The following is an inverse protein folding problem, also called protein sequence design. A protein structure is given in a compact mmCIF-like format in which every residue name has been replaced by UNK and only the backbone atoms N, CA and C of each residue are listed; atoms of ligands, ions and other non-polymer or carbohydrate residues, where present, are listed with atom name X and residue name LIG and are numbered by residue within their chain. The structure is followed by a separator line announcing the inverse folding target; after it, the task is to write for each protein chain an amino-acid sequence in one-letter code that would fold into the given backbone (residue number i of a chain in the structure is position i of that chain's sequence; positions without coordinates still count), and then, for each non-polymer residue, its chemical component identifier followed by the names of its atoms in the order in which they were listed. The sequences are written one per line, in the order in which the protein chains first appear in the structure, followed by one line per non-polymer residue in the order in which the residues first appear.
data_IF_004571834716
#
_entry.id   IF_004571834716
#
_cell.length_a   1.000
_cell.length_b   1.000
_cell.length_c   1.000
_cell.angle_alpha   90.00
_cell.angle_beta   90.00
_cell.angle_gamma   90.00
#
_symmetry.space_group_name_H-M   'P 1'
#
loop_
_entity.id
_entity.type
_entity.pdbx_description
1 polymer ?
#
# COMPACT_ATOMS: atom_id res chain seq x y z
N UNK A 1 18.25 -31.08 -23.44
CA UNK A 1 18.61 -30.90 -22.29
C UNK A 1 17.21 -30.99 -21.16
N UNK A 2 16.73 -31.74 -20.12
CA UNK A 2 16.24 -30.86 -19.37
C UNK A 2 16.40 -30.76 -18.02
N UNK A 3 16.02 -30.51 -17.11
CA UNK A 3 16.27 -29.63 -15.87
C UNK A 3 16.13 -28.35 -15.31
N UNK A 4 16.37 -28.19 -13.73
CA UNK A 4 16.56 -26.46 -13.50
C UNK A 4 17.35 -25.65 -14.35
N UNK A 5 17.13 -24.71 -14.51
CA UNK A 5 18.20 -23.24 -14.96
C UNK A 5 17.86 -22.25 -14.14
N UNK A 6 18.56 -21.25 -14.16
CA UNK A 6 18.40 -20.13 -14.06
C UNK A 6 17.38 -19.41 -14.67
N UNK A 7 16.50 -18.79 -13.95
CA UNK A 7 14.64 -18.01 -14.69
C UNK A 7 15.48 -16.69 -15.32
N UNK A 8 15.07 -17.42 -16.91
CA UNK A 8 15.16 -16.24 -17.85
C UNK A 8 14.38 -14.82 -17.77
N UNK A 9 13.37 -15.01 -17.02
CA UNK A 9 12.47 -13.53 -16.70
C UNK A 9 13.14 -12.64 -15.26
N UNK A 10 14.15 -13.59 -14.35
CA UNK A 10 14.65 -13.00 -13.20
C UNK A 10 13.09 -13.02 -11.92
N UNK A 11 11.69 -13.37 -12.19
CA UNK A 11 11.35 -13.92 -11.43
C UNK A 11 10.99 -14.57 -10.34
N UNK A 12 11.77 -15.75 -10.72
CA UNK A 12 12.28 -16.79 -10.02
C UNK A 12 14.00 -17.21 -9.75
N UNK A 13 14.20 -18.02 -8.74
CA UNK A 13 15.60 -18.17 -8.73
C UNK A 13 15.88 -19.43 -10.49
N UNK A 14 14.82 -20.15 -9.96
CA UNK A 14 15.32 -21.11 -11.60
C UNK A 14 13.58 -21.89 -12.36
N UNK A 15 13.72 -22.18 -12.92
CA UNK A 15 12.60 -22.21 -14.33
C UNK A 15 13.01 -23.63 -14.52
N UNK A 16 12.13 -24.96 -14.89
CA UNK A 16 12.28 -25.93 -15.36
C UNK A 16 12.23 -26.28 -17.06
N UNK A 17 13.40 -26.67 -17.50
CA UNK A 17 13.55 -26.64 -19.01
C UNK A 17 13.28 -27.78 -19.34
N UNK A 18 12.29 -28.55 -20.53
CA UNK A 18 12.28 -29.68 -21.25
C UNK A 18 12.66 -29.41 -22.40
N UNK A 19 13.64 -30.61 -23.10
CA UNK A 19 14.35 -30.10 -24.13
C UNK A 19 14.77 -28.97 -24.82
N UNK A 20 15.51 -27.97 -23.78
CA UNK A 20 16.10 -26.91 -24.22
C UNK A 20 15.03 -25.99 -23.68
N UNK A 21 13.75 -26.22 -23.69
CA UNK A 21 12.68 -25.33 -23.50
C UNK A 21 11.87 -24.77 -22.47
N UNK A 22 11.85 -23.43 -22.23
CA UNK A 22 11.89 -22.95 -21.05
C UNK A 22 9.93 -23.40 -20.61
N UNK A 23 9.63 -23.77 -19.17
CA UNK A 23 8.66 -24.71 -18.72
C UNK A 23 7.91 -23.62 -17.73
N UNK A 24 6.32 -24.12 -17.55
CA UNK A 24 5.86 -22.90 -16.72
C UNK A 24 5.97 -23.77 -15.01
N UNK A 25 7.21 -24.90 -15.17
CA UNK A 25 7.43 -24.71 -13.60
C UNK A 25 8.61 -24.07 -13.37
N UNK A 26 8.48 -23.76 -12.05
CA UNK A 26 9.23 -22.56 -11.33
C UNK A 26 9.48 -22.48 -10.18
N UNK A 27 10.86 -22.18 -9.50
CA UNK A 27 11.09 -22.31 -7.84
C UNK A 27 11.83 -21.04 -7.44
N UNK A 28 11.78 -21.18 -5.89
CA UNK A 28 12.57 -20.63 -4.91
C UNK A 28 13.02 -21.30 -4.33
N UNK A 29 14.16 -21.11 -3.42
CA UNK A 29 15.03 -22.26 -2.79
C UNK A 29 13.88 -23.40 -2.88
N UNK A 30 13.37 -23.94 -2.25
CA UNK A 30 12.51 -25.53 -1.82
C UNK A 30 11.12 -25.19 -2.38
N UNK A 31 10.60 -23.88 -2.67
CA UNK A 31 8.85 -24.00 -2.71
C UNK A 31 9.42 -24.46 -4.56
N UNK A 32 8.08 -24.85 -5.24
CA UNK A 32 7.55 -24.95 -6.54
C UNK A 32 6.22 -24.60 -6.86
N UNK A 33 6.15 -23.78 -8.07
CA UNK A 33 5.09 -23.29 -8.47
C UNK A 33 4.82 -23.17 -9.70
N UNK A 34 3.56 -23.06 -10.51
CA UNK A 34 3.58 -23.11 -11.95
C UNK A 34 3.25 -21.80 -12.38
N UNK A 35 4.26 -21.00 -12.84
CA UNK A 35 4.24 -19.50 -13.57
C UNK A 35 3.98 -19.49 -15.13
N UNK A 36 2.70 -18.97 -15.65
CA UNK A 36 2.19 -19.64 -16.90
C UNK A 36 2.68 -18.64 -18.36
N UNK A 37 3.07 -17.77 -17.64
CA UNK A 37 4.32 -16.65 -18.15
C UNK A 37 5.62 -17.44 -19.01
N UNK A 38 5.87 -18.45 -18.88
CA UNK A 38 6.63 -19.26 -19.82
C UNK A 38 6.63 -19.64 -21.54
N UNK A 39 5.44 -18.72 -21.69
CA UNK A 39 5.14 -18.87 -23.26
C UNK A 39 5.26 -17.40 -23.70
N UNK A 40 6.08 -16.10 -23.47
CA UNK A 40 6.92 -15.40 -24.08
C UNK A 40 8.17 -15.81 -24.71
N UNK A 41 8.01 -15.79 -26.46
CA UNK A 41 8.68 -15.93 -27.00
C UNK A 41 10.04 -14.59 -26.38
N UNK A 42 11.45 -15.18 -26.48
CA UNK A 42 12.53 -14.11 -26.38
C UNK A 42 12.52 -13.74 -27.81
N UNK A 43 12.83 -12.46 -27.51
CA UNK A 43 12.95 -12.00 -29.31
C UNK A 43 14.31 -13.07 -29.97
N UNK A 44 14.23 -13.45 -31.17
CA UNK A 44 14.86 -14.37 -31.65
C UNK A 44 16.45 -13.18 -31.48
N UNK A 45 17.27 -14.05 -31.18
CA UNK A 45 18.40 -13.58 -31.07
C UNK A 45 18.77 -13.02 -32.61
N UNK A 46 19.09 -12.41 -33.05
CA UNK A 46 19.43 -12.05 -34.17
C UNK A 46 21.43 -12.19 -34.35
N UNK A 47 21.61 -13.19 -34.81
CA UNK A 47 23.28 -13.68 -35.25
C UNK A 47 23.75 -11.84 -36.03
N UNK A 48 24.57 -11.62 -35.37
CA UNK A 48 25.24 -10.34 -35.74
C UNK A 48 26.16 -10.87 -36.56
N UNK A 49 26.79 -10.15 -37.93
CA UNK A 49 27.67 -11.05 -38.92
C UNK A 49 28.55 -10.44 -38.42
N UNK A 50 29.70 -11.48 -38.19
CA UNK A 50 31.44 -11.46 -38.35
C UNK A 50 31.99 -10.24 -38.98
N UNK A 51 31.73 -9.16 -38.37
CA UNK A 51 32.45 -7.96 -38.47
C UNK A 51 34.01 -8.71 -39.61
N UNK A 52 33.95 -8.65 -41.12
CA UNK A 52 35.51 -8.58 -41.50
C UNK A 52 36.17 -7.98 -41.64
N UNK A 53 37.50 -7.57 -41.36
CA UNK A 53 38.32 -6.57 -41.01
C UNK A 53 38.55 -6.06 -42.39
N UNK A 54 38.14 -5.05 -43.03
CA UNK A 54 39.04 -4.61 -44.42
C UNK A 54 39.97 -3.88 -43.72
N UNK A 55 40.85 -4.34 -44.95
CA UNK A 55 42.43 -3.92 -44.56
C UNK A 55 41.93 -2.21 -45.10
N UNK A 56 42.00 -1.07 -45.01
CA UNK A 56 42.22 -0.02 -45.47
C UNK A 56 43.60 0.66 -45.48
N UNK A 57 44.15 0.14 -47.03
CA UNK A 57 45.59 0.95 -47.01
C UNK A 57 45.27 2.53 -47.59
N UNK A 58 46.11 3.00 -46.78
CA UNK A 58 46.36 5.02 -46.28
C UNK A 58 46.71 5.12 -47.86
N UNK A 59 46.54 5.73 -48.39
CA UNK A 59 46.87 7.28 -49.18
C UNK A 59 45.97 7.83 -49.86
N UNK A 60 46.12 9.34 -48.95
CA UNK A 60 45.65 10.54 -49.49
C UNK A 60 45.98 11.12 -48.47
N UNK A 61 47.01 11.77 -48.37
CA UNK A 61 47.65 13.22 -47.25
C UNK A 61 47.10 14.05 -48.59
N UNK A 62 46.23 14.87 -47.68
CA UNK A 62 46.40 16.40 -48.60
C UNK A 62 44.74 16.64 -48.89
N UNK A 63 44.43 18.13 -48.12
CA UNK A 63 43.25 18.66 -48.92
C UNK A 63 41.94 18.04 -47.80
N UNK A 64 42.10 17.63 -46.41
CA UNK A 64 40.88 17.27 -45.93
C UNK A 64 40.28 18.24 -44.51
N UNK A 65 41.10 19.09 -43.87
CA UNK A 65 40.96 19.75 -43.04
C UNK A 65 39.95 20.45 -42.74
N UNK A 66 39.56 21.22 -43.95
CA UNK A 66 38.25 22.34 -44.16
C UNK A 66 36.96 21.86 -43.81
N UNK A 67 37.27 19.97 -44.80
CA UNK A 67 35.52 19.66 -44.57
C UNK A 67 35.35 18.13 -43.57
N UNK A 68 35.92 18.08 -42.88
CA UNK A 68 36.00 17.48 -41.53
C UNK A 68 35.30 18.40 -40.37
N UNK A 69 36.13 19.84 -40.38
CA UNK A 69 35.38 20.90 -39.26
C UNK A 69 33.66 21.06 -39.55
N UNK A 70 33.27 21.28 -40.70
CA UNK A 70 32.30 21.52 -41.55
C UNK A 70 31.23 20.32 -41.13
N UNK A 71 31.57 18.88 -41.30
CA UNK A 71 30.89 17.83 -41.18
C UNK A 71 30.44 17.82 -39.02
N UNK A 72 31.69 17.89 -38.53
CA UNK A 72 31.73 17.89 -37.52
C UNK A 72 30.78 18.93 -36.53
N UNK A 73 31.25 20.54 -36.91
CA UNK A 73 29.68 21.33 -36.99
C UNK A 73 28.93 20.93 -37.01
N UNK A 74 28.23 20.34 -38.41
CA UNK A 74 27.03 20.05 -38.79
C UNK A 74 26.39 18.92 -37.68
N UNK A 75 27.23 18.01 -37.39
CA UNK A 75 26.65 16.69 -36.69
C UNK A 75 26.18 17.42 -35.84
N UNK A 76 27.04 18.19 -34.87
CA UNK A 76 27.09 18.79 -33.66
C UNK A 76 25.50 19.71 -33.72
N UNK A 77 25.20 20.30 -34.80
CA UNK A 77 24.39 21.37 -34.81
C UNK A 77 22.91 20.16 -35.30
N UNK A 78 23.32 19.19 -35.69
CA UNK A 78 21.74 18.14 -35.80
C UNK A 78 21.60 17.45 -34.52
N UNK A 79 22.46 16.97 -34.05
CA UNK A 79 22.62 16.41 -32.30
C UNK A 79 21.93 17.18 -31.81
N UNK A 80 22.05 18.62 -31.62
CA UNK A 80 21.59 19.72 -30.65
C UNK A 80 20.39 20.26 -31.12
N UNK A 81 20.13 19.86 -32.47
CA UNK A 81 18.42 20.01 -33.36
C UNK A 81 17.37 18.40 -33.28
N UNK A 82 18.12 17.79 -32.70
CA UNK A 82 17.65 16.69 -32.51
C UNK A 82 16.34 16.65 -31.58
N UNK A 83 14.94 17.08 -31.58
CA UNK A 83 14.10 17.41 -30.80
C UNK A 83 14.34 15.92 -29.97
N UNK A 84 15.24 16.36 -28.10
CA UNK A 84 14.21 14.99 -27.32
C UNK A 84 13.16 14.90 -27.48
N UNK A 85 13.06 13.56 -28.13
CA UNK A 85 11.87 12.88 -27.98
C UNK A 85 11.59 13.06 -26.48
N UNK A 86 10.82 14.03 -26.02
CA UNK A 86 10.27 13.22 -24.47
C UNK A 86 9.72 11.90 -24.69
N UNK A 87 10.81 10.96 -24.26
CA UNK A 87 9.53 9.51 -24.02
C UNK A 87 8.66 9.92 -23.56
N UNK A 88 7.57 9.87 -23.65
CA UNK A 88 6.16 10.09 -23.29
C UNK A 88 5.79 8.80 -22.31
N UNK A 89 6.53 8.74 -20.84
CA UNK A 89 6.26 7.56 -19.88
C UNK A 89 4.92 7.26 -19.98
N UNK A 90 5.29 5.79 -20.12
CA UNK A 90 4.09 5.23 -19.90
C UNK A 90 3.24 5.50 -18.84
N UNK A 91 1.74 5.68 -18.95
CA UNK A 91 0.73 5.59 -17.49
C UNK A 91 1.06 4.80 -16.30
N UNK A 92 1.85 3.46 -16.84
CA UNK A 92 2.30 3.01 -15.93
C UNK A 92 3.48 2.93 -15.40
N UNK A 93 4.73 3.72 -15.69
CA UNK A 93 5.89 3.85 -15.28
C UNK A 93 5.21 5.42 -14.21
N UNK A 94 4.56 6.58 -14.96
CA UNK A 94 4.24 7.79 -14.23
C UNK A 94 3.29 7.23 -13.22
N UNK A 95 2.43 6.15 -13.12
CA UNK A 95 1.55 6.19 -11.94
C UNK A 95 2.43 5.44 -10.60
N UNK A 96 3.58 4.18 -11.00
CA UNK A 96 4.40 3.59 -10.74
C UNK A 96 5.35 4.91 -9.51
N UNK A 97 6.18 5.61 -10.36
CA UNK A 97 7.27 6.62 -9.64
C UNK A 97 6.31 7.74 -9.00
N UNK A 98 4.77 7.92 -9.11
CA UNK A 98 3.84 8.49 -8.85
C UNK A 98 3.67 8.09 -6.98
N UNK A 99 3.40 6.51 -6.59
CA UNK A 99 3.46 5.58 -5.95
C UNK A 99 4.67 5.83 -5.01
N UNK A 100 5.87 5.74 -5.46
CA UNK A 100 7.13 5.68 -5.23
C UNK A 100 7.04 6.98 -4.12
N UNK A 101 6.93 8.14 -4.71
CA UNK A 101 7.23 9.54 -3.98
C UNK A 101 5.85 10.07 -3.19
N UNK A 102 4.72 9.54 -3.63
CA UNK A 102 3.84 9.16 -2.11
C UNK A 102 4.27 8.28 -1.28
N UNK A 103 5.25 7.52 -1.38
CA UNK A 103 5.66 6.42 -0.23
C UNK A 103 4.52 4.98 0.06
N UNK A 104 3.66 5.44 -0.79
CA UNK A 104 2.55 4.18 -0.94
C UNK A 104 3.18 2.77 -2.08
N UNK A 105 4.49 2.97 -2.34
CA UNK A 105 4.87 1.48 -3.29
C UNK A 105 5.14 0.25 -1.93
N UNK A 106 5.44 0.79 -1.10
CA UNK A 106 4.79 -1.30 -0.16
C UNK A 106 4.09 -1.19 0.17
N UNK A 107 2.92 -0.51 -0.08
CA UNK A 107 1.66 -1.38 -0.01
C UNK A 107 1.29 -2.51 -0.88
N UNK A 108 1.83 -3.14 -2.34
CA UNK A 108 2.19 -3.60 -3.22
C UNK A 108 2.72 -4.76 -3.16
N UNK A 109 2.76 -5.70 -3.32
CA UNK A 109 3.75 -6.97 -3.14
C UNK A 109 4.82 -6.81 -4.54
N UNK A 110 4.02 -6.01 -5.43
CA UNK A 110 4.94 -6.00 -6.99
C UNK A 110 3.96 -4.83 -7.61
N UNK A 111 5.71 -4.20 -8.57
CA UNK A 111 4.90 -3.11 -9.53
C UNK A 111 3.84 -3.79 -10.52
N UNK A 112 3.56 -5.07 -10.75
CA UNK A 112 2.86 -5.56 -11.85
C UNK A 112 1.26 -5.97 -11.09
N UNK A 113 1.19 -6.09 -9.48
CA UNK A 113 -0.12 -6.06 -8.64
C UNK A 113 0.00 -4.76 -8.52
N UNK A 114 0.26 -3.57 -8.73
CA UNK A 114 0.26 -2.07 -8.19
C UNK A 114 -0.60 -1.41 -9.49
N UNK A 115 -0.04 -2.11 -10.60
CA UNK A 115 -0.51 -1.76 -12.06
C UNK A 115 -2.02 -2.55 -12.30
N UNK A 116 -1.78 -3.53 -11.61
CA UNK A 116 -3.76 -4.26 -11.70
C UNK A 116 -4.67 -3.44 -10.95
N UNK A 117 -4.03 -3.26 -9.85
CA UNK A 117 -4.92 -2.49 -8.92
C UNK A 117 -5.00 -1.39 -9.68
N UNK A 118 -4.30 -0.07 -9.94
CA UNK A 118 -4.66 0.92 -10.41
C UNK A 118 -5.35 0.72 -12.13
N UNK A 119 -5.37 -0.13 -12.56
CA UNK A 119 -6.38 -0.52 -14.05
C UNK A 119 -7.97 -0.86 -13.33
N UNK A 120 -7.86 -1.52 -12.43
CA UNK A 120 -9.05 -1.82 -11.78
C UNK A 120 -9.88 -1.06 -11.11
N UNK A 121 -9.06 -0.15 -10.36
CA UNK A 121 -9.99 1.25 -10.19
C UNK A 121 -10.42 2.24 -11.19
N UNK A 122 -9.87 2.23 -12.21
CA UNK A 122 -10.48 2.80 -13.48
C UNK A 122 -11.73 1.91 -13.62
N UNK A 123 -11.70 0.98 -14.19
CA UNK A 123 -12.41 -0.22 -14.46
C UNK A 123 -13.96 -0.10 -13.87
N UNK A 124 -14.06 -0.32 -12.48
CA UNK A 124 -14.82 0.23 -11.23
C UNK A 124 -15.33 1.86 -11.33
N UNK A 125 -14.56 2.74 -12.08
CA UNK A 125 -15.36 4.27 -12.28
C UNK A 125 -16.43 3.79 -13.51
N UNK A 126 -15.36 3.56 -14.99
CA UNK A 126 -16.51 3.28 -15.95
C UNK A 126 -17.33 2.79 -15.68
N UNK A 127 -17.73 1.52 -14.91
CA UNK A 127 -18.64 0.62 -14.62
C UNK A 127 -19.96 1.30 -13.28
N UNK A 128 -19.43 3.24 -13.53
CA UNK A 128 -20.28 3.54 -12.36
C UNK A 128 -20.13 3.79 -10.94
N UNK A 129 -18.66 2.91 -10.27
CA UNK A 129 -18.57 2.77 -9.00
C UNK A 129 -18.03 4.32 -8.49
N UNK A 130 -18.14 4.45 -7.21
CA UNK A 130 -18.27 5.58 -6.54
C UNK A 130 -16.73 5.93 -6.52
N UNK A 131 -17.03 7.54 -6.90
CA UNK A 131 -15.42 8.25 -6.91
C UNK A 131 -14.62 8.43 -5.68
N UNK A 132 -14.31 7.67 -4.97
CA UNK A 132 -13.70 7.95 -3.97
C UNK A 132 -13.00 6.43 -3.47
N UNK A 133 -11.58 7.09 -2.67
CA UNK A 133 -10.90 5.81 -2.43
C UNK A 133 -9.75 6.26 -1.27
N UNK A 134 -8.97 5.46 -1.10
CA UNK A 134 -7.41 5.55 -0.60
C UNK A 134 -6.65 6.48 -1.29
N UNK A 135 -5.34 7.26 -1.47
CA UNK A 135 -4.74 7.90 -1.75
C UNK A 135 -3.90 7.34 -3.10
N UNK A 136 -3.93 6.05 -2.96
CA UNK A 136 -3.48 4.90 -4.05
C UNK A 136 -4.00 4.81 -4.80
N UNK A 137 -5.62 4.97 -4.89
CA UNK A 137 -6.63 5.04 -5.79
C UNK A 137 -6.42 6.01 -6.64
N UNK A 138 -6.32 7.58 -6.03
CA UNK A 138 -6.54 8.48 -6.87
C UNK A 138 -5.41 9.18 -7.24
N UNK A 139 -3.89 8.65 -7.33
CA UNK A 139 -2.76 8.26 -7.93
C UNK A 139 -3.28 7.46 -9.39
N UNK A 140 -4.07 6.05 -8.87
CA UNK A 140 -4.43 5.21 -10.24
C UNK A 140 -5.11 6.15 -11.03
N UNK A 141 -5.74 7.60 -10.53
CA UNK A 141 -7.28 7.87 -11.37
C UNK A 141 -6.43 8.53 -12.14
N UNK A 142 -5.50 9.78 -11.55
CA UNK A 142 -4.74 10.29 -12.52
C UNK A 142 -3.76 9.99 -13.60
N UNK A 143 -3.46 8.86 -13.54
CA UNK A 143 -2.25 8.71 -14.31
C UNK A 143 -3.02 7.53 -15.26
N UNK A 144 -4.39 6.88 -14.96
CA UNK A 144 -4.70 5.66 -15.64
C UNK A 144 -6.09 6.24 -16.38
N UNK A 145 -7.35 7.26 -15.38
CA UNK A 145 -8.17 7.61 -16.03
C UNK A 145 -8.28 9.16 -15.41
N UNK A 146 -7.88 9.95 -16.26
CA UNK A 146 -7.84 11.67 -15.58
C UNK A 146 -9.22 12.30 -15.77
N UNK A 147 -9.97 11.51 -16.77
CA UNK A 147 -11.49 12.05 -16.33
C UNK A 147 -12.11 12.14 -15.42
N UNK A 148 -11.70 11.24 -14.26
CA UNK A 148 -12.60 11.08 -13.10
C UNK A 148 -11.84 11.46 -11.99
N UNK A 149 -10.36 12.43 -12.22
CA UNK A 149 -9.56 13.34 -11.09
C UNK A 149 -10.09 14.02 -10.50
N UNK A 150 -10.97 15.02 -11.57
CA UNK A 150 -12.10 15.73 -10.70
C UNK A 150 -13.45 15.42 -9.98
N UNK A 151 -13.33 15.53 -8.55
CA UNK A 151 -14.27 15.35 -8.27
C UNK A 151 -14.05 13.85 -7.20
N UNK A 152 -12.92 12.91 -7.60
CA UNK A 152 -12.43 11.95 -6.38
C UNK A 152 -11.83 12.45 -5.87
N UNK A 153 -13.27 11.94 -4.32
CA UNK A 153 -12.51 11.75 -2.83
C UNK A 153 -11.70 11.33 -2.35
N UNK A 154 -10.64 11.76 -2.01
CA UNK A 154 -9.53 10.68 -1.22
C UNK A 154 -10.23 10.57 0.25
N UNK A 155 -10.13 9.77 0.71
CA UNK A 155 -10.23 8.94 2.23
C UNK A 155 -9.67 9.55 3.13
N UNK A 156 -10.14 10.43 4.16
CA UNK A 156 -9.60 11.25 5.10
C UNK A 156 -9.19 9.84 6.53
N UNK A 157 -7.87 10.05 6.74
CA UNK A 157 -7.56 9.74 7.74
C UNK A 157 -7.89 10.12 9.17
N UNK A 158 -8.43 10.14 10.70
CA UNK A 158 -8.27 10.58 11.71
C UNK A 158 -8.00 9.86 13.12
N UNK A 159 -7.24 10.62 13.82
CA UNK A 159 -7.21 10.10 15.21
C UNK A 159 -7.93 10.23 16.21
N UNK A 160 -8.94 9.39 15.96
CA UNK A 160 -9.54 9.30 17.42
C UNK A 160 -9.22 9.09 18.96
N UNK A 161 -9.82 9.71 19.57
CA UNK A 161 -9.51 9.77 21.31
C UNK A 161 -10.96 9.42 21.63
N UNK A 162 -10.89 8.28 22.77
CA UNK A 162 -11.76 7.73 23.42
C UNK A 162 -11.32 7.55 24.99
N UNK A 163 -13.01 8.01 25.67
CA UNK A 163 -12.44 7.79 27.39
C UNK A 163 -13.87 6.57 27.74
N UNK A 164 -13.14 5.87 28.55
CA UNK A 164 -14.06 4.67 28.87
C UNK A 164 -14.46 5.22 30.31
N UNK A 165 -15.55 5.11 30.56
CA UNK A 165 -16.00 5.67 32.23
C UNK A 165 -15.87 4.13 32.99
N UNK A 166 -15.75 3.73 33.57
CA UNK A 166 -16.55 2.73 35.11
C UNK A 166 -17.17 3.45 36.21
N UNK A 167 -18.46 2.94 35.94
CA UNK A 167 -19.09 4.11 37.29
C UNK A 167 -19.05 2.61 38.62
N UNK A 168 -18.73 3.07 39.64
CA UNK A 168 -18.85 2.05 41.00
C UNK A 168 -20.55 1.77 41.29
N UNK A 169 -21.19 0.77 41.34
CA UNK A 169 -22.80 1.24 41.89
C UNK A 169 -22.89 1.61 43.23
N UNK A 170 -23.72 2.60 42.97
CA UNK A 170 -24.96 2.35 43.99
C UNK A 170 -24.65 2.80 45.73
N UNK A 171 -25.21 3.35 46.24
CA UNK A 171 -25.25 3.95 47.71
C UNK A 171 -25.06 3.10 49.07
N UNK A 172 -25.00 1.09 48.98
CA UNK A 172 -24.83 0.56 49.44
C UNK A 172 -23.45 0.17 49.57
N UNK A 173 -22.56 0.28 50.32
CA UNK A 173 -21.25 0.58 50.19
C UNK A 173 -20.48 -1.16 50.44
N UNK A 174 -21.18 -1.87 50.46
CA UNK A 174 -20.54 -3.26 50.48
C UNK A 174 -19.41 -3.87 49.56
N UNK A 175 -20.17 -3.42 47.87
CA UNK A 175 -18.93 -4.06 46.77
C UNK A 175 -19.01 -3.19 46.03
N UNK A 176 -17.65 -2.05 45.68
CA UNK A 176 -17.47 -1.00 44.75
C UNK A 176 -16.98 -2.19 43.85
N UNK A 177 -17.11 -2.01 42.31
CA UNK A 177 -16.84 -2.22 41.24
C UNK A 177 -15.68 -1.33 40.80
N UNK A 178 -15.10 -0.61 41.71
CA UNK A 178 -13.37 -0.29 41.33
C UNK A 178 -12.87 -0.44 42.76
N UNK A 179 -11.26 -0.96 42.51
CA UNK A 179 -10.55 -0.21 43.27
C UNK A 179 -9.51 0.73 42.82
N UNK A 180 -9.20 1.38 43.84
CA UNK A 180 -8.77 2.73 44.24
C UNK A 180 -7.49 2.88 45.00
N UNK A 181 -6.19 3.31 44.39
CA UNK A 181 -5.32 3.50 45.69
C UNK A 181 -5.27 5.24 46.10
N UNK A 182 -6.06 6.32 45.23
CA UNK A 182 -5.62 7.29 45.12
C UNK A 182 -5.29 8.01 44.07
N UNK A 183 -4.69 7.22 43.25
CA UNK A 183 -3.37 7.71 42.13
C UNK A 183 -4.32 7.32 40.69
N UNK A 184 -4.28 6.02 40.90
CA UNK A 184 -4.72 5.02 39.70
C UNK A 184 -6.25 4.13 40.39
N UNK A 185 -6.92 3.80 39.25
CA UNK A 185 -8.01 3.03 39.53
C UNK A 185 -8.52 1.99 38.55
N UNK A 186 -8.74 0.54 38.77
CA UNK A 186 -9.04 -0.12 37.97
C UNK A 186 -10.30 -0.93 37.96
N UNK A 187 -10.79 -2.15 37.45
CA UNK A 187 -12.29 -2.54 37.79
C UNK A 187 -11.80 -3.69 38.54
N UNK A 188 -12.99 -3.79 39.64
CA UNK A 188 -12.49 -5.68 40.50
C UNK A 188 -14.06 -6.43 40.44
N UNK A 189 -14.13 -7.28 40.90
CA UNK A 189 -15.35 -8.77 41.20
C UNK A 189 -15.26 -8.96 39.55
N UNK A 190 -16.42 -8.37 39.11
CA UNK A 190 -17.82 -8.57 37.74
C UNK A 190 -16.77 -7.17 36.77
N UNK A 191 -15.46 -6.50 37.35
CA UNK A 191 -14.93 -5.74 35.88
C UNK A 191 -14.29 -5.77 36.19
N UNK A 192 -13.29 -7.10 36.82
CA UNK A 192 -11.78 -7.27 36.23
C UNK A 192 -10.98 -7.16 35.52
N UNK A 193 -11.68 -7.54 34.18
CA UNK A 193 -11.04 -7.44 32.63
C UNK A 193 -11.11 -5.95 32.64
N UNK A 194 -11.49 -4.78 33.08
CA UNK A 194 -11.42 -3.52 32.72
C UNK A 194 -10.03 -2.82 33.82
N UNK A 195 -9.12 -2.82 33.26
CA UNK A 195 -7.40 -2.28 33.91
C UNK A 195 -7.17 -1.93 32.49
N UNK A 196 -5.52 -0.94 33.05
CA UNK A 196 -5.09 -0.64 32.20
C UNK A 196 -4.53 -1.84 30.88
N UNK A 197 -4.05 -1.51 29.88
CA UNK A 197 -3.95 -2.43 28.77
C UNK A 197 -5.09 -3.27 28.33
N UNK A 198 -6.11 -3.32 28.88
CA UNK A 198 -7.49 -4.02 28.26
C UNK A 198 -7.42 -3.72 27.06
N UNK A 199 -7.51 -4.53 26.08
CA UNK A 199 -7.85 -4.36 24.54
C UNK A 199 -8.90 -3.72 24.13
N UNK A 200 -8.92 -2.83 23.15
CA UNK A 200 -10.20 -1.91 22.27
C UNK A 200 -9.70 -2.54 20.84
N UNK A 201 -10.58 -3.43 20.10
CA UNK A 201 -10.51 -3.66 19.15
C UNK A 201 -11.57 -3.08 17.99
N UNK A 202 -11.35 -2.36 17.24
CA UNK A 202 -11.93 -1.63 15.76
C UNK A 202 -12.47 -2.68 14.80
N UNK A 203 -13.79 -2.47 14.72
CA UNK A 203 -13.78 -3.42 13.45
C UNK A 203 -14.30 -2.86 12.20
N UNK A 204 -14.61 -2.69 11.16
CA UNK A 204 -15.82 -2.87 10.02
C UNK A 204 -17.02 -3.20 10.52
N UNK A 205 -18.03 -3.06 9.48
CA UNK A 205 -19.87 -3.78 9.44
C UNK A 205 -19.63 -5.25 9.23
N UNK A 206 -18.22 -5.63 8.48
CA UNK A 206 -18.05 -7.30 8.57
C UNK A 206 -17.41 -7.83 9.29
N UNK A 207 -16.86 -6.95 10.01
CA UNK A 207 -16.09 -8.03 11.43
C UNK A 207 -14.45 -8.00 11.29
N UNK A 208 -14.69 -7.59 10.31
CA UNK A 208 -13.07 -7.42 10.04
C UNK A 208 -12.20 -6.03 10.90
N UNK A 209 -10.86 -6.71 11.51
CA UNK A 209 -10.28 -6.13 12.51
C UNK A 209 -9.46 -4.92 11.49
N UNK A 210 -9.63 -3.78 11.80
CA UNK A 210 -9.49 -2.38 11.41
C UNK A 210 -7.67 -1.89 12.08
N UNK A 211 -7.98 -1.81 13.40
CA UNK A 211 -6.96 -1.44 14.05
C UNK A 211 -7.49 -2.24 15.99
N UNK A 212 -6.16 -2.28 16.67
CA UNK A 212 -6.10 -2.55 17.70
C UNK A 212 -5.54 -1.44 18.93
N UNK A 213 -6.34 -0.80 20.24
CA UNK A 213 -5.56 0.43 20.64
C UNK A 213 -5.58 -0.30 22.24
N UNK A 214 -5.19 -0.18 23.17
CA UNK A 214 -5.57 -0.62 24.51
C UNK A 214 -6.04 1.04 25.96
N UNK A 215 -6.61 0.49 26.67
CA UNK A 215 -7.11 1.28 27.55
C UNK A 215 -5.49 2.01 28.21
N UNK A 216 -5.48 3.35 28.43
CA UNK A 216 -4.58 4.09 29.35
C UNK A 216 -4.53 3.44 30.86
N UNK A 217 -3.93 4.27 31.61
CA UNK A 217 -4.26 3.99 33.43
C UNK A 217 -5.13 4.87 33.38
N UNK A 218 -6.15 4.03 34.41
CA UNK A 218 -7.25 4.94 34.99
C UNK A 218 -7.27 5.08 36.23
N UNK A 219 -8.12 6.72 35.63
CA UNK A 219 -7.87 8.25 36.98
C UNK A 219 -9.10 8.13 37.35
N UNK A 220 -9.33 8.48 38.77
CA UNK A 220 -10.15 8.96 39.30
C UNK A 220 -10.73 7.69 40.97
N UNK A 221 -11.58 7.38 41.32
CA UNK A 221 -11.72 7.36 42.89
C UNK A 221 -12.58 5.89 42.53
N UNK A 222 -13.10 5.09 43.91
CA UNK A 222 -14.12 4.03 44.35
C UNK A 222 -15.50 4.61 43.31
N UNK A 223 -15.87 5.51 42.80
CA UNK A 223 -17.36 5.57 42.73
C UNK A 223 -16.96 5.29 41.06
N UNK A 224 -15.90 6.34 39.98
CA UNK A 224 -15.50 6.40 38.92
C UNK A 224 -14.54 6.65 39.00
N UNK A 225 -13.91 5.57 37.36
CA UNK A 225 -12.72 5.44 36.98
C UNK A 225 -12.73 5.77 35.46
N UNK A 226 -11.96 6.71 35.15
CA UNK A 226 -12.13 7.14 33.87
C UNK A 226 -10.64 6.44 33.02
N UNK A 227 -10.34 5.89 31.89
CA UNK A 227 -9.54 5.45 31.23
C UNK A 227 -9.42 6.16 29.54
N UNK A 228 -8.47 6.56 28.90
CA UNK A 228 -8.07 7.11 28.07
C UNK A 228 -7.60 6.04 26.99
N UNK A 229 -8.17 6.56 25.50
CA UNK A 229 -7.68 5.56 24.77
C UNK A 229 -7.62 6.01 23.53
N UNK A 230 -6.90 5.47 21.98
CA UNK A 230 -6.88 6.63 20.84
C UNK A 230 -6.35 5.22 19.94
N UNK A 231 -7.23 5.44 18.56
CA UNK A 231 -6.49 5.04 17.46
C UNK A 231 -6.53 5.70 16.26
N UNK A 232 -6.03 5.00 15.21
CA UNK A 232 -6.16 5.49 14.00
C UNK A 232 -7.79 5.16 13.35
N UNK A 233 -8.17 5.71 12.43
CA UNK A 233 -9.75 5.70 11.99
C UNK A 233 -9.03 6.25 10.05
N UNK A 234 -9.58 5.37 9.15
CA UNK A 234 -9.25 5.60 7.56
C UNK A 234 -10.92 5.88 7.67
N UNK A 235 -11.80 6.48 6.46
CA UNK A 235 -12.52 6.56 5.60
C UNK A 235 -13.21 5.51 5.18
N UNK A 236 -14.18 5.45 4.64
CA UNK A 236 -14.49 4.13 3.31
C UNK A 236 -15.36 2.91 3.99
N UNK A 237 -15.43 2.79 5.31
CA UNK A 237 -16.30 1.88 6.00
C UNK A 237 -17.44 2.33 6.41
N UNK A 238 -18.73 1.28 5.94
CA UNK A 238 -19.73 1.55 6.07
C UNK A 238 -20.12 1.81 7.85
N UNK A 239 -19.90 0.97 8.46
CA UNK A 239 -19.95 1.33 9.75
C UNK A 239 -18.45 1.16 10.99
N UNK A 240 -18.57 1.24 11.66
CA UNK A 240 -16.86 0.86 13.03
C UNK A 240 -17.71 0.72 13.79
N UNK A 241 -17.06 -0.76 14.77
CA UNK A 241 -17.88 -1.58 15.83
C UNK A 241 -16.27 -1.47 16.78
N UNK A 242 -16.95 -1.06 17.69
CA UNK A 242 -15.59 -0.74 18.96
C UNK A 242 -15.92 -1.64 20.01
N UNK A 243 -15.74 -2.53 20.42
CA UNK A 243 -15.57 -3.11 21.77
C UNK A 243 -14.18 -2.71 22.68
N UNK A 244 -14.39 -2.76 23.57
CA UNK A 244 -13.57 -3.00 25.25
C UNK A 244 -13.87 -4.18 25.65
N UNK A 245 -12.67 -4.70 25.97
CA UNK A 245 -13.04 -6.47 26.36
C UNK A 245 -13.73 -7.00 25.32
N UNK A 246 -14.71 -7.75 26.55
CA UNK A 246 -15.87 -8.22 26.01
C UNK A 246 -17.32 -7.45 26.86
N UNK A 247 -17.43 -6.07 26.77
CA UNK A 247 -18.44 -5.11 27.45
C UNK A 247 -19.31 -4.27 26.33
N UNK A 248 -19.59 -5.50 25.08
CA UNK A 248 -20.39 -4.79 23.86
C UNK A 248 -19.61 -4.66 22.57
N UNK A 249 -20.34 -4.01 22.20
CA UNK A 249 -20.38 -3.60 20.86
C UNK A 249 -20.81 -2.09 20.44
N UNK A 250 -19.88 -1.19 20.27
CA UNK A 250 -20.39 -0.03 20.21
C UNK A 250 -20.01 0.47 18.74
N UNK A 251 -21.44 1.29 17.87
CA UNK A 251 -21.27 1.44 16.28
C UNK A 251 -21.12 2.58 16.46
N UNK A 252 -20.49 3.33 15.58
CA UNK A 252 -20.07 4.40 15.11
C UNK A 252 -20.08 4.63 13.46
N UNK A 253 -19.92 5.84 13.16
CA UNK A 253 -19.78 6.25 11.35
C UNK A 253 -18.59 7.13 11.67
N UNK A 254 -18.09 7.32 10.06
CA UNK A 254 -16.22 7.87 10.80
C UNK A 254 -16.69 9.81 11.13
N UNK A 255 -17.96 9.86 10.19
CA UNK A 255 -17.90 11.25 10.86
C UNK A 255 -18.33 11.92 12.58
N UNK A 256 -19.14 10.58 13.08
CA UNK A 256 -18.82 10.50 14.66
C UNK A 256 -18.15 10.27 15.47
N UNK A 257 -17.02 9.24 14.55
CA UNK A 257 -15.38 8.71 15.48
C UNK A 257 -14.45 10.11 15.06
N UNK A 258 -14.85 11.21 14.15
CA UNK A 258 -13.73 12.02 13.59
C UNK A 258 -14.23 13.16 14.75
N UNK A 259 -15.36 13.99 14.66
CA UNK A 259 -16.04 14.70 15.64
C UNK A 259 -16.43 14.76 16.79
N UNK A 260 -16.47 14.03 17.58
CA UNK A 260 -17.00 13.70 18.95
C UNK A 260 -16.33 12.60 19.40
N UNK A 261 -15.42 11.64 19.09
CA UNK A 261 -14.63 10.56 19.17
C UNK A 261 -15.52 9.68 20.07
N UNK A 262 -14.78 8.79 21.15
CA UNK A 262 -15.27 7.77 21.73
C UNK A 262 -15.91 7.99 23.29
N UNK A 263 -17.07 7.64 23.88
CA UNK A 263 -17.37 8.03 25.23
C UNK A 263 -17.89 6.45 25.39
N UNK A 264 -17.38 5.58 26.44
CA UNK A 264 -18.64 4.59 26.68
C UNK A 264 -18.49 4.80 27.87
N UNK A 265 -19.62 4.49 28.92
CA UNK A 265 -19.87 4.29 29.82
C UNK A 265 -20.44 2.89 30.66
N UNK A 266 -19.90 2.17 31.51
CA UNK A 266 -20.34 1.77 31.93
C UNK A 266 -20.61 1.21 33.58
N UNK A 267 -21.70 0.73 33.91
CA UNK A 267 -22.06 0.52 35.73
C UNK A 267 -22.94 1.37 35.42
N UNK A 268 -24.02 1.22 36.96
CA UNK A 268 -25.03 2.16 37.32
C UNK A 268 -24.92 3.22 37.90
#
# INVERSE_FOLDING_TARGET
MTGWRPDPTARHEGRYYVAGRPTGRVRNGRAEANDPAGGYLLPNYVDLPSRSRMSIRSSWLGTGVGAAIIVMLALAFWALRVPHHRQSESPDAIYLSALQDAGLAGQFNSDANAIAHGKQVCRQLDDGGPQQGPAADKIAVDAFCPRFSEGFHIFETATVTGTFVLTGGGSNAEISSIASDGTSCHGVDGYSDIDRDTQVIVRNGTGEILDTASLGEGHGNDLTCTFSFSFPVTEGQDRYVISVSHRGDFIYTFNQLASQGVHIRLGH
#
